data_IF_711192280057
#
_entry.id   IF_711192280057
#
_cell.length_a   1.000
_cell.length_b   1.000
_cell.length_c   1.000
_cell.angle_alpha   90.00
_cell.angle_beta   90.00
_cell.angle_gamma   90.00
#
_symmetry.space_group_name_H-M   'P 1'
#
loop_
_entity.id
_entity.type
_entity.pdbx_description
1 polymer ?
#
# COMPACT_ATOMS: atom_id res chain seq x y z
N UNK A 1 21.11 -3.79 -40.64
CA UNK A 1 20.90 -2.96 -39.62
C UNK A 1 20.46 -3.07 -38.42
N UNK A 2 21.90 -3.22 -37.62
CA UNK A 2 21.60 -3.77 -36.00
C UNK A 2 20.48 -2.89 -35.19
N UNK A 3 19.82 -3.71 -34.22
CA UNK A 3 18.97 -3.62 -33.52
C UNK A 3 19.00 -2.51 -32.75
N UNK A 4 18.70 -1.53 -32.52
CA UNK A 4 18.44 -0.60 -30.93
C UNK A 4 17.90 -1.71 -29.85
N UNK A 5 19.29 -1.74 -29.16
CA UNK A 5 19.01 -2.31 -27.92
C UNK A 5 18.39 -1.25 -26.76
N UNK A 6 17.11 -1.41 -26.26
CA UNK A 6 16.72 -0.43 -25.23
C UNK A 6 18.17 -0.71 -24.37
N UNK A 7 17.99 0.77 -23.45
CA UNK A 7 19.10 0.55 -22.38
C UNK A 7 18.71 -0.17 -20.84
N UNK A 8 19.81 -1.09 -20.85
CA UNK A 8 19.55 -1.84 -19.72
C UNK A 8 19.58 -1.26 -18.49
N UNK A 9 18.13 -1.75 -18.05
CA UNK A 9 17.64 -1.21 -16.25
C UNK A 9 18.83 -1.68 -15.85
N UNK A 10 19.26 -0.97 -15.00
CA UNK A 10 20.43 -1.52 -13.90
C UNK A 10 19.91 -1.95 -12.90
N UNK A 11 20.49 -3.14 -12.64
CA UNK A 11 19.95 -4.34 -11.89
C UNK A 11 20.38 -4.42 -10.24
N UNK A 12 21.04 -3.08 -10.43
CA UNK A 12 20.76 -2.60 -8.36
C UNK A 12 19.81 -1.85 -8.22
N UNK A 13 18.69 -1.78 -8.62
CA UNK A 13 17.49 -1.27 -7.93
C UNK A 13 16.78 -2.73 -6.98
N UNK A 14 16.45 -2.55 -5.86
CA UNK A 14 16.24 -3.70 -4.96
C UNK A 14 15.00 -3.81 -5.39
N UNK A 15 14.58 -5.08 -6.14
CA UNK A 15 13.40 -5.28 -6.84
C UNK A 15 12.49 -5.65 -5.44
N UNK A 16 11.48 -5.12 -5.33
CA UNK A 16 10.23 -5.43 -4.41
C UNK A 16 9.09 -6.19 -5.17
N UNK A 17 8.24 -7.30 -4.91
CA UNK A 17 7.69 -7.89 -5.61
C UNK A 17 6.30 -7.59 -5.13
N UNK A 18 5.55 -6.81 -6.07
CA UNK A 18 4.63 -5.85 -6.00
C UNK A 18 3.42 -6.77 -6.64
N UNK A 19 3.70 -7.99 -6.80
CA UNK A 19 2.61 -8.97 -7.14
C UNK A 19 1.53 -9.31 -6.05
N UNK A 20 1.32 -8.69 -4.81
CA UNK A 20 0.88 -9.31 -4.44
C UNK A 20 -0.10 -8.21 -3.08
N UNK A 21 -1.05 -7.47 -3.97
CA UNK A 21 -1.96 -6.20 -2.79
C UNK A 21 -3.33 -7.05 -1.73
N UNK A 22 -3.06 -7.10 -0.61
CA UNK A 22 -3.66 -7.87 0.50
C UNK A 22 -4.66 -6.88 0.93
N UNK A 23 -4.26 -5.59 1.31
CA UNK A 23 -4.92 -4.99 1.75
C UNK A 23 -6.49 -4.68 0.88
N UNK A 24 -6.48 -4.93 -0.28
CA UNK A 24 -8.23 -4.87 -1.11
C UNK A 24 -8.41 -3.68 -0.91
N UNK A 25 -8.31 -2.51 -0.45
CA UNK A 25 -8.33 -1.35 -0.88
C UNK A 25 -6.86 -0.49 -1.08
N UNK A 26 -6.55 0.51 -1.54
CA UNK A 26 -5.56 1.38 -2.12
C UNK A 26 -4.91 1.24 -0.91
N UNK A 27 -5.40 2.04 0.04
CA UNK A 27 -5.12 3.15 1.16
C UNK A 27 -4.32 1.53 2.54
N UNK A 28 -5.16 0.53 2.59
CA UNK A 28 -4.66 -0.51 3.59
C UNK A 28 -3.25 -1.62 2.76
N UNK A 29 -2.96 -1.17 1.32
CA UNK A 29 -2.03 -1.69 0.58
C UNK A 29 -0.73 -0.70 0.71
N UNK A 30 -1.48 0.50 0.73
CA UNK A 30 0.15 1.39 0.76
C UNK A 30 0.36 1.30 2.15
N UNK A 31 -0.44 1.37 3.34
CA UNK A 31 -0.23 1.00 4.74
C UNK A 31 0.84 -0.52 5.04
N UNK A 32 0.08 -1.62 4.46
CA UNK A 32 1.39 -2.69 4.05
C UNK A 32 2.14 -2.80 3.28
N UNK A 33 2.39 -1.39 2.56
CA UNK A 33 4.04 -1.35 1.78
C UNK A 33 5.00 -1.78 2.80
N UNK A 34 5.34 -1.29 3.95
CA UNK A 34 6.24 -1.14 4.93
C UNK A 34 6.78 -2.77 5.66
N UNK A 35 6.43 -3.65 4.62
CA UNK A 35 6.43 -5.14 5.00
C UNK A 35 6.12 -5.80 4.11
N UNK A 36 6.40 -5.25 2.77
CA UNK A 36 6.72 -6.01 1.53
C UNK A 36 8.41 -6.67 1.24
N UNK A 37 7.75 -8.22 0.96
CA UNK A 37 8.98 -9.51 0.47
C UNK A 37 10.39 -8.63 -0.53
N UNK A 38 10.89 -8.84 -0.56
CA UNK A 38 12.02 -8.08 -1.26
C UNK A 38 12.50 -10.15 -1.77
N UNK A 39 13.44 -10.13 -2.76
CA UNK A 39 13.52 -11.06 -3.80
C UNK A 39 14.59 -12.33 -2.70
N UNK A 40 15.04 -11.95 -1.71
CA UNK A 40 15.60 -12.74 -1.08
C UNK A 40 14.70 -13.22 0.40
N UNK A 41 13.58 -13.13 0.22
CA UNK A 41 12.41 -13.58 1.88
C UNK A 41 12.52 -12.55 2.66
N UNK A 42 14.01 -11.39 2.47
CA UNK A 42 14.35 -10.73 3.60
C UNK A 42 12.49 -9.36 3.87
N UNK A 43 12.15 -8.95 5.05
CA UNK A 43 11.00 -8.17 4.38
C UNK A 43 11.45 -6.61 4.41
N UNK A 44 11.12 -6.03 4.04
CA UNK A 44 11.52 -4.54 3.72
C UNK A 44 10.87 -3.60 3.09
N UNK A 45 11.13 -2.18 3.60
CA UNK A 45 10.17 -0.95 3.07
C UNK A 45 9.82 -0.71 1.47
N UNK A 46 9.19 -1.26 1.30
CA UNK A 46 8.72 -1.09 -0.66
C UNK A 46 8.74 0.35 -0.97
N UNK A 47 9.42 1.71 -0.03
CA UNK A 47 9.38 3.13 -0.18
C UNK A 47 10.49 3.39 0.22
N UNK A 48 11.64 2.48 0.03
CA UNK A 48 12.48 3.26 0.96
C UNK A 48 13.35 4.42 -0.36
N UNK A 49 13.31 4.52 -1.39
CA UNK A 49 13.64 5.77 -2.11
C UNK A 49 12.65 6.34 -3.27
N UNK A 50 12.52 6.86 -3.67
CA UNK A 50 11.38 7.75 -4.76
C UNK A 50 11.18 6.63 -5.47
N UNK A 51 11.84 6.33 -6.18
CA UNK A 51 11.24 5.57 -7.24
C UNK A 51 10.98 4.06 -7.36
N UNK A 52 11.22 3.79 -5.76
CA UNK A 52 10.86 2.47 -5.29
C UNK A 52 9.53 3.14 -4.81
N UNK A 53 9.01 4.30 -4.64
CA UNK A 53 7.66 5.10 -4.15
C UNK A 53 6.51 4.99 -5.58
N UNK A 54 7.61 5.52 -6.50
CA UNK A 54 6.77 5.69 -7.93
C UNK A 54 6.29 4.25 -8.69
N UNK A 55 7.23 3.35 -8.23
CA UNK A 55 7.38 1.62 -8.60
C UNK A 55 5.92 1.30 -7.88
N UNK A 56 5.91 1.54 -6.79
CA UNK A 56 4.99 0.77 -5.35
C UNK A 56 3.14 1.73 -6.19
N UNK A 57 3.25 2.97 -6.70
CA UNK A 57 1.93 3.54 -6.95
C UNK A 57 1.62 3.44 -8.15
N UNK A 58 2.15 2.71 -9.24
CA UNK A 58 2.18 2.13 -10.26
C UNK A 58 1.74 0.73 -10.27
N UNK A 59 2.71 -0.25 -9.69
CA UNK A 59 1.56 -1.79 -9.31
C UNK A 59 0.25 -1.06 -8.75
N UNK A 60 0.14 -0.12 -8.12
CA UNK A 60 -0.75 0.24 -7.49
C UNK A 60 -2.33 0.49 -8.40
N UNK A 61 -1.52 0.86 -9.09
CA UNK A 61 -2.94 1.67 -10.43
C UNK A 61 -3.17 2.93 -9.69
N UNK A 62 -2.58 3.75 -9.32
CA UNK A 62 -2.50 5.14 -8.27
C UNK A 62 -2.23 6.21 -9.88
N UNK A 63 -1.33 5.58 -10.37
CA UNK A 63 -0.58 5.92 -11.47
C UNK A 63 -0.09 5.28 -12.49
N UNK A 64 -0.43 5.52 -13.33
CA UNK A 64 0.32 5.42 -14.96
C UNK A 64 1.57 5.72 -15.49
N UNK A 65 1.83 4.52 -16.44
CA UNK A 65 3.48 4.25 -16.81
C UNK A 65 3.55 5.28 -17.27
N UNK A 66 3.01 6.41 -18.44
CA UNK A 66 3.65 7.40 -18.76
C UNK A 66 3.90 8.24 -17.43
N UNK A 67 2.93 8.94 -16.89
CA UNK A 67 3.32 9.50 -15.69
C UNK A 67 4.43 9.19 -14.44
N UNK A 68 4.20 7.74 -14.25
CA UNK A 68 5.47 7.47 -13.74
C UNK A 68 6.65 7.63 -14.24
N UNK A 69 6.87 7.47 -15.65
CA UNK A 69 8.07 8.17 -16.09
C UNK A 69 8.35 9.48 -15.92
N UNK A 70 7.57 10.19 -16.30
CA UNK A 70 7.64 11.75 -15.92
C UNK A 70 7.93 11.89 -14.62
N UNK A 71 7.62 11.32 -13.57
CA UNK A 71 7.80 11.41 -12.16
C UNK A 71 9.05 11.18 -11.76
N UNK A 72 9.68 10.32 -12.73
CA UNK A 72 10.85 9.80 -12.51
C UNK A 72 12.20 10.83 -12.69
N UNK A 73 11.53 11.30 -14.08
CA UNK A 73 12.44 12.53 -14.47
C UNK A 73 12.69 13.17 -13.78
N UNK A 74 11.09 13.86 -13.31
CA UNK A 74 11.13 15.09 -12.26
C UNK A 74 12.03 15.20 -11.24
N UNK A 75 12.12 13.73 -10.63
CA UNK A 75 12.62 13.50 -9.51
C UNK A 75 13.80 13.89 -9.48
N UNK A 76 14.53 13.54 -10.96
CA UNK A 76 16.18 13.41 -11.38
C UNK A 76 16.21 15.43 -11.03
N UNK A 77 15.72 16.22 -11.70
CA UNK A 77 15.40 17.90 -11.73
C UNK A 77 15.22 18.12 -10.20
N UNK A 78 14.37 17.68 -9.21
CA UNK A 78 14.12 18.19 -7.92
C UNK A 78 14.08 17.00 -6.76
N UNK A 79 15.64 17.05 -6.70
CA UNK A 79 15.67 15.36 -5.83
C UNK A 79 15.30 16.06 -4.44
N UNK A 80 15.63 16.90 -3.52
CA UNK A 80 15.01 17.38 -2.66
C UNK A 80 13.07 17.68 -1.98
N UNK A 81 12.30 18.52 -3.41
CA UNK A 81 11.09 17.66 -3.51
C UNK A 81 10.76 16.52 -3.21
N UNK A 82 11.21 15.36 -4.24
CA UNK A 82 10.98 14.17 -4.43
C UNK A 82 11.14 13.47 -2.89
N UNK A 83 12.51 14.03 -2.49
CA UNK A 83 12.67 13.31 -1.01
C UNK A 83 11.36 13.75 -0.46
N UNK A 84 11.26 14.83 0.11
CA UNK A 84 10.32 15.54 0.76
C UNK A 84 8.98 15.00 0.24
N UNK A 85 8.40 14.60 -0.57
CA UNK A 85 7.22 13.89 -0.99
C UNK A 85 7.00 12.14 -0.39
N UNK A 86 8.42 11.77 -0.40
CA UNK A 86 8.61 10.21 -0.01
C UNK A 86 8.30 10.56 1.30
N UNK A 87 8.77 11.74 1.81
CA UNK A 87 8.99 11.41 3.47
C UNK A 87 7.70 11.55 3.94
N UNK A 88 6.83 12.47 3.59
CA UNK A 88 5.78 12.75 4.06
C UNK A 88 4.08 11.39 3.64
N UNK A 89 4.47 10.95 2.23
CA UNK A 89 4.22 9.71 1.99
C UNK A 89 4.11 8.47 3.19
N UNK A 90 5.43 8.30 3.92
CA UNK A 90 5.95 7.28 4.41
C UNK A 90 5.12 7.85 5.93
N UNK A 91 5.20 9.43 6.69
CA UNK A 91 4.68 9.89 7.81
C UNK A 91 3.43 9.64 8.00
N UNK A 92 2.20 9.73 6.63
CA UNK A 92 1.03 9.52 6.22
C UNK A 92 1.07 7.89 6.16
N UNK A 93 1.78 7.38 6.13
CA UNK A 93 1.38 5.41 5.98
C UNK A 93 1.49 5.47 7.74
N UNK A 94 2.11 6.08 8.32
CA UNK A 94 1.78 5.67 9.91
C UNK A 94 1.05 5.79 10.17
N UNK A 95 -0.07 7.35 10.12
CA UNK A 95 -1.30 7.75 10.50
C UNK A 95 -2.04 6.66 10.07
N UNK A 96 -2.45 6.13 8.92
CA UNK A 96 -3.52 5.36 8.13
C UNK A 96 -2.99 4.32 9.12
N UNK A 97 -1.66 3.52 9.14
CA UNK A 97 -1.59 2.56 10.23
C UNK A 97 -2.37 3.08 11.34
N UNK A 98 -2.26 3.57 12.15
CA UNK A 98 -2.79 3.31 13.76
C UNK A 98 -4.29 3.61 13.68
N UNK A 99 -4.95 4.29 12.55
CA UNK A 99 -5.77 3.93 11.90
C UNK A 99 -6.81 2.88 11.49
N UNK A 100 -5.89 2.00 11.00
CA UNK A 100 -6.01 0.35 10.50
C UNK A 100 -6.23 -0.58 11.89
N UNK A 101 -5.07 -0.26 12.80
CA UNK A 101 -5.06 -1.25 13.78
C UNK A 101 -6.24 -0.74 14.95
N UNK A 102 -6.38 0.24 14.93
CA UNK A 102 -7.69 0.91 15.74
C UNK A 102 -8.96 0.95 15.48
N UNK A 103 -9.18 0.12 14.01
CA UNK A 103 -10.53 0.50 13.56
C UNK A 103 -11.84 0.26 14.37
N UNK A 104 -11.49 -0.88 15.75
CA UNK A 104 -12.42 -1.01 16.09
C UNK A 104 -12.39 -0.39 17.55
N UNK A 105 -12.20 1.25 18.09
CA UNK A 105 -12.64 1.98 19.17
C UNK A 105 -12.84 3.20 17.89
N UNK A 106 -14.23 3.38 18.29
CA UNK A 106 -14.51 4.56 17.62
C UNK A 106 -14.36 5.55 18.72
N UNK A 107 -14.19 7.10 17.67
CA UNK A 107 -14.04 8.57 17.99
C UNK A 107 -12.58 8.00 19.04
N UNK A 108 -11.43 7.49 18.41
CA UNK A 108 -10.34 7.55 19.03
C UNK A 108 -9.53 8.58 18.87
N UNK A 109 -8.20 8.84 19.49
CA UNK A 109 -7.09 9.58 18.81
C UNK A 109 -7.29 9.47 17.61
N UNK A 110 -6.97 8.07 17.20
CA UNK A 110 -5.97 7.90 16.14
C UNK A 110 -7.26 8.14 14.60
N UNK A 111 -8.41 7.73 14.65
CA UNK A 111 -9.16 8.35 13.88
C UNK A 111 -9.51 9.89 13.86
N UNK A 112 -9.08 10.57 15.13
CA UNK A 112 -8.93 11.88 14.88
C UNK A 112 -8.13 12.62 14.29
N UNK A 113 -6.90 11.86 14.23
CA UNK A 113 -5.70 12.32 13.82
C UNK A 113 -5.81 12.04 12.20
N UNK A 114 -6.05 10.71 11.99
CA UNK A 114 -6.70 10.84 10.47
C UNK A 114 -7.43 11.34 9.98
N UNK A 115 -8.50 11.53 9.88
CA UNK A 115 -9.74 12.99 10.00
C UNK A 115 -8.61 14.06 9.18
N UNK A 116 -8.32 14.27 10.51
CA UNK A 116 -7.04 15.97 10.54
C UNK A 116 -6.28 15.55 9.54
N UNK A 117 -5.64 14.64 9.25
CA UNK A 117 -4.37 14.71 8.23
C UNK A 117 -5.18 14.46 6.75
N UNK A 118 -6.26 13.51 6.56
CA UNK A 118 -6.77 13.21 5.83
C UNK A 118 -7.36 14.73 5.36
N UNK A 119 -8.48 15.46 5.79
CA UNK A 119 -8.77 16.64 5.57
C UNK A 119 -7.73 17.57 5.07
N UNK A 120 -5.98 17.92 5.78
CA UNK A 120 -5.08 18.44 5.48
C UNK A 120 -4.73 18.33 3.97
N UNK A 121 -4.57 17.21 3.69
CA UNK A 121 -4.24 16.61 1.95
C UNK A 121 -5.78 16.93 0.85
N UNK A 122 -6.39 16.19 1.62
CA UNK A 122 -7.42 17.61 0.50
C UNK A 122 -7.93 18.59 0.15
N UNK A 123 -7.81 18.73 1.15
CA UNK A 123 -8.07 20.40 1.57
C UNK A 123 -6.81 21.48 0.48
N UNK A 124 -6.00 20.72 1.09
CA UNK A 124 -4.29 21.64 -0.15
C UNK A 124 -4.38 21.28 -1.49
N UNK A 125 -5.33 19.94 -2.23
CA UNK A 125 -5.00 19.52 -3.46
C UNK A 125 -6.03 20.08 -3.99
N UNK A 126 -5.44 20.85 -5.44
CA UNK A 126 -6.06 21.50 -6.70
C UNK A 126 -5.73 20.30 -7.41
N UNK A 127 -6.59 20.52 -8.35
CA UNK A 127 -6.13 19.29 -9.87
C UNK A 127 -7.70 18.72 -10.16
N UNK A 128 -7.09 17.39 -10.80
CA UNK A 128 -8.16 16.51 -11.33
C UNK A 128 -8.32 15.39 -11.29
N UNK A 129 -9.44 14.61 -10.99
CA UNK A 129 -9.47 13.75 -11.03
C UNK A 129 -9.76 12.82 -12.50
N UNK A 130 -9.18 11.82 -12.66
CA UNK A 130 -9.26 11.07 -13.95
C UNK A 130 -9.01 9.75 -13.91
N UNK A 131 -9.81 9.31 -14.86
CA UNK A 131 -9.69 7.37 -15.20
C UNK A 131 -8.97 7.81 -16.41
N UNK A 132 -7.74 6.80 -16.98
CA UNK A 132 -6.62 6.32 -17.27
C UNK A 132 -6.92 5.46 -17.43
N UNK A 133 -6.41 4.88 -19.22
CA UNK A 133 -6.55 3.24 -19.74
C UNK A 133 -4.82 2.82 -18.76
N UNK A 134 -4.40 1.84 -18.64
CA UNK A 134 -3.70 0.92 -18.00
C UNK A 134 -2.89 -0.22 -19.30
N UNK A 135 -1.54 0.00 -18.93
CA UNK A 135 -1.04 -0.82 -20.13
C UNK A 135 -1.33 -2.33 -19.95
N UNK A 136 -2.31 -3.18 -18.87
CA UNK A 136 -2.63 -4.25 -18.95
C UNK A 136 -4.40 -4.15 -19.03
N UNK A 137 -4.52 -3.33 -20.21
CA UNK A 137 -5.60 -3.38 -20.59
C UNK A 137 -6.80 -2.89 -19.71
N UNK A 138 -6.11 -2.79 -18.18
CA UNK A 138 -7.05 -2.02 -17.22
C UNK A 138 -7.32 -0.89 -16.79
N UNK A 139 -8.11 0.02 -15.85
CA UNK A 139 -8.02 1.23 -15.75
C UNK A 139 -6.81 1.50 -14.35
N UNK A 140 -6.20 3.35 -14.79
CA UNK A 140 -5.90 3.73 -13.70
C UNK A 140 -6.49 4.60 -12.95
N UNK A 141 -6.80 4.68 -11.51
CA UNK A 141 -7.76 6.11 -11.03
C UNK A 141 -6.24 6.81 -10.92
N UNK A 142 -6.31 8.18 -11.24
CA UNK A 142 -5.16 8.80 -10.77
C UNK A 142 -5.69 10.68 -10.42
N UNK A 143 -4.45 11.39 -10.04
CA UNK A 143 -4.81 12.44 -9.69
C UNK A 143 -3.66 13.82 -10.35
N UNK A 144 -4.26 14.59 -11.55
CA UNK A 144 -3.25 15.48 -11.92
C UNK A 144 -3.87 16.71 -10.96
N UNK A 145 -2.75 17.08 -10.38
CA UNK A 145 -2.37 18.30 -9.28
C UNK A 145 -2.43 19.55 -10.35
N UNK A 146 -2.49 20.71 -9.69
CA UNK A 146 -2.37 21.91 -10.52
C UNK A 146 -1.11 22.46 -9.32
N UNK A 147 0.17 23.14 -9.63
CA UNK A 147 1.26 23.33 -8.98
C UNK A 147 2.03 22.26 -8.55
N UNK A 148 2.15 21.99 -7.32
CA UNK A 148 3.37 20.64 -6.79
C UNK A 148 3.08 19.75 -7.63
N UNK A 149 3.88 18.67 -7.96
CA UNK A 149 3.64 17.89 -8.72
C UNK A 149 4.00 16.57 -8.21
N UNK A 150 4.28 16.81 -7.09
CA UNK A 150 4.70 15.66 -6.09
C UNK A 150 3.57 15.47 -5.11
N UNK A 151 3.00 16.31 -5.03
CA UNK A 151 1.60 16.66 -3.52
C UNK A 151 0.28 15.45 -4.13
N UNK A 152 0.23 15.67 -5.89
CA UNK A 152 -0.76 14.61 -5.96
C UNK A 152 -0.56 13.16 -5.80
N UNK A 153 0.59 13.01 -5.78
CA UNK A 153 0.60 11.43 -5.47
C UNK A 153 -0.16 10.56 -4.91
N UNK A 154 0.04 11.14 -3.34
CA UNK A 154 -1.01 10.53 -2.26
C UNK A 154 -2.81 10.03 -2.41
N UNK A 155 -3.19 12.01 -3.50
CA UNK A 155 -4.93 11.91 -3.30
C UNK A 155 -5.48 10.54 -3.15
N UNK A 156 -5.27 9.78 -4.30
CA UNK A 156 -6.12 8.55 -4.32
C UNK A 156 -5.88 7.44 -3.34
N UNK A 157 -5.07 7.37 -2.50
CA UNK A 157 -4.43 6.83 -1.29
C UNK A 157 -5.23 7.21 -0.19
N UNK A 158 -5.12 8.66 -0.02
CA UNK A 158 -6.15 9.28 1.02
C UNK A 158 -7.31 9.38 0.31
N UNK A 159 -8.22 9.61 -0.74
CA UNK A 159 -9.61 9.95 -1.15
C UNK A 159 -9.97 8.19 -0.80
N UNK A 160 -9.43 6.98 -0.72
CA UNK A 160 -9.82 5.50 -0.15
C UNK A 160 -10.16 6.03 0.62
N UNK A 161 -8.71 6.25 1.65
CA UNK A 161 -8.95 6.13 3.33
C UNK A 161 -10.39 7.16 3.68
N UNK A 162 -10.57 8.04 2.78
CA UNK A 162 -12.21 8.57 3.03
C UNK A 162 -12.87 7.95 2.84
N UNK A 163 -12.88 7.26 1.94
CA UNK A 163 -13.91 6.70 1.28
C UNK A 163 -14.44 5.41 2.93
N UNK A 164 -13.42 5.33 3.09
CA UNK A 164 -13.59 3.85 3.96
C UNK A 164 -13.90 4.83 5.36
N UNK A 165 -13.75 5.71 5.76
CA UNK A 165 -14.75 6.51 6.48
C UNK A 165 -15.89 6.96 6.79
N UNK A 166 -16.44 7.09 5.40
CA UNK A 166 -17.58 8.21 4.81
C UNK A 166 -18.65 6.51 4.68
N UNK A 167 -18.02 5.59 4.77
CA UNK A 167 -19.13 3.73 4.32
C UNK A 167 -19.08 3.24 5.56
N UNK A 168 -18.14 3.79 6.95
CA UNK A 168 -18.48 2.59 8.00
C UNK A 168 -17.65 1.90 7.78
N UNK A 169 -16.80 1.21 7.20
CA UNK A 169 -16.01 -0.31 6.99
C UNK A 169 -14.72 0.04 7.50
N UNK A 170 -14.41 0.49 8.70
CA UNK A 170 -13.27 0.38 10.13
C UNK A 170 -13.65 -0.51 11.21
N UNK A 171 -15.44 -0.60 10.75
CA UNK A 171 -14.93 -2.54 11.85
C UNK A 171 -14.63 -3.47 11.50
N UNK A 172 -14.80 -3.44 9.96
CA UNK A 172 -14.04 -4.64 9.06
C UNK A 172 -12.41 -4.33 8.40
N UNK A 173 -11.94 -3.81 9.21
CA UNK A 173 -10.70 -3.67 8.93
C UNK A 173 -9.94 -4.56 10.53
N UNK A 174 -8.71 -5.57 9.85
CA UNK A 174 -8.44 -6.21 11.10
C UNK A 174 -6.93 -7.20 10.43
N UNK A 175 -5.95 -6.95 11.76
CA UNK A 175 -4.81 -7.21 11.74
C UNK A 175 -4.83 -8.62 11.81
N UNK A 176 -3.65 -9.18 10.81
CA UNK A 176 -3.76 -10.68 10.27
C UNK A 176 -3.47 -11.58 12.00
N UNK A 177 -4.59 -12.37 12.26
CA UNK A 177 -4.22 -13.09 13.48
C UNK A 177 -2.64 -13.60 13.79
N UNK A 178 -2.01 -14.29 12.39
CA UNK A 178 -0.81 -14.94 12.60
C UNK A 178 0.42 -13.86 13.64
N UNK A 179 0.77 -14.21 14.37
CA UNK A 179 1.62 -13.38 15.39
C UNK A 179 2.91 -13.13 14.60
N UNK A 180 3.15 -13.84 13.53
CA UNK A 180 4.85 -12.84 12.70
C UNK A 180 3.78 -12.30 11.48
N UNK A 181 2.73 -11.90 11.68
CA UNK A 181 2.12 -11.05 10.50
C UNK A 181 1.51 -9.35 10.92
N UNK A 182 2.50 -8.42 10.55
CA UNK A 182 1.46 -7.39 11.26
C UNK A 182 0.64 -6.37 9.74
N UNK A 183 0.52 -7.58 8.85
CA UNK A 183 -0.53 -7.30 7.61
C UNK A 183 -1.76 -6.62 8.05
N UNK A 184 -2.18 -5.06 7.36
CA UNK A 184 -3.72 -5.04 7.74
C UNK A 184 -5.25 -5.44 6.67
N UNK A 185 -6.22 -5.76 6.77
CA UNK A 185 -6.86 -6.32 5.54
C UNK A 185 -8.34 -5.56 5.95
N UNK A 186 -8.90 -5.54 4.57
CA UNK A 186 -10.73 -5.54 4.65
C UNK A 186 -11.49 -6.63 4.72
N UNK A 187 -12.40 -6.95 5.53
CA UNK A 187 -12.79 -7.95 5.44
C UNK A 187 -14.31 -7.82 4.58
N UNK A 188 -14.12 -8.38 3.39
CA UNK A 188 -14.86 -8.45 2.30
C UNK A 188 -15.93 -9.58 2.47
N UNK A 189 -15.65 -10.64 3.32
CA UNK A 189 -16.32 -11.55 3.82
C UNK A 189 -17.57 -11.51 3.90
N UNK A 190 -18.70 -12.35 3.80
CA UNK A 190 -20.27 -12.10 3.77
C UNK A 190 -20.53 -12.17 5.46
N UNK A 191 -19.63 -12.62 6.71
CA UNK A 191 -19.78 -12.87 7.81
C UNK A 191 -19.00 -11.75 8.85
N UNK A 192 -18.03 -11.21 7.97
CA UNK A 192 -16.99 -10.41 8.50
C UNK A 192 -15.69 -10.59 9.79
N UNK A 193 -15.51 -12.07 9.50
CA UNK A 193 -14.82 -13.41 10.33
C UNK A 193 -13.80 -13.96 9.53
N UNK A 194 -13.27 -13.16 8.57
CA UNK A 194 -11.58 -13.78 8.29
C UNK A 194 -10.82 -13.32 9.24
N UNK A 195 -9.95 -13.59 9.53
CA UNK A 195 -9.13 -14.16 10.65
C UNK A 195 -7.35 -14.12 9.65
N UNK A 196 -7.48 -14.08 8.49
CA UNK A 196 -5.87 -13.84 7.86
C UNK A 196 -5.89 -13.34 7.04
N UNK A 197 -5.01 -11.94 6.60
CA UNK A 197 -4.81 -11.71 5.38
C UNK A 197 -4.53 -12.40 3.54
N UNK A 198 -4.43 -13.39 4.01
CA UNK A 198 -4.72 -14.47 3.18
C UNK A 198 -4.67 -15.66 3.21
N UNK A 199 -5.49 -16.42 2.75
CA UNK A 199 -5.46 -18.28 2.93
C UNK A 199 -4.39 -18.98 2.46
N UNK A 200 -3.87 -18.62 1.36
CA UNK A 200 -2.75 -19.49 0.78
C UNK A 200 -1.15 -19.27 1.55
N UNK A 201 -1.07 -17.97 2.27
CA UNK A 201 -0.22 -17.82 3.18
C UNK A 201 -0.26 -18.22 4.32
N UNK A 202 -1.02 -16.55 4.95
CA UNK A 202 -0.79 -17.22 6.41
C UNK A 202 -1.92 -18.42 7.28
N UNK A 203 -3.13 -17.89 6.35
CA UNK A 203 -4.14 -19.49 6.81
C UNK A 203 -3.69 -20.96 6.69
N UNK A 204 -2.49 -21.31 5.62
CA UNK A 204 -1.91 -22.34 5.33
C UNK A 204 -1.13 -22.68 6.53
N UNK A 205 -0.38 -21.64 7.12
CA UNK A 205 0.86 -21.79 8.15
C UNK A 205 0.03 -22.14 9.28
N UNK A 206 -1.38 -21.45 9.56
CA UNK A 206 -1.63 -21.77 11.21
C UNK A 206 -2.29 -23.37 10.81
N UNK A 207 -2.81 -23.63 9.42
CA UNK A 207 -3.03 -25.11 9.91
C UNK A 207 -1.96 -26.23 10.06
N UNK A 208 -1.09 -25.39 9.02
CA UNK A 208 0.31 -26.86 9.41
C UNK A 208 0.78 -26.70 10.83
N UNK A 209 1.17 -25.68 11.74
CA UNK A 209 0.91 -25.21 12.83
C UNK A 209 0.43 -26.06 13.72
N UNK A 210 -1.34 -25.67 13.44
CA UNK A 210 -1.94 -27.04 14.31
C UNK A 210 -1.70 -28.34 14.47
N UNK A 211 -1.37 -28.41 12.82
CA UNK A 211 -1.36 -30.01 12.60
C UNK A 211 -0.27 -30.56 13.25
N UNK A 212 1.44 -30.18 13.48
CA UNK A 212 2.46 -30.32 13.93
C UNK A 212 2.16 -30.75 15.21
N UNK A 213 1.47 -29.53 16.31
CA UNK A 213 1.10 -29.71 17.40
C UNK A 213 0.32 -30.71 17.54
N UNK A 214 -0.96 -31.29 16.97
CA UNK A 214 -1.12 -32.71 17.41
C UNK A 214 -0.61 -33.71 17.02
N UNK A 215 0.82 -33.79 16.25
CA UNK A 215 1.33 -34.80 15.94
C UNK A 215 2.59 -35.11 16.84
N UNK A 216 2.84 -33.69 17.61
CA UNK A 216 3.53 -33.62 18.55
C UNK A 216 3.11 -33.75 20.12
N UNK A 217 2.19 -34.13 20.41
CA UNK A 217 0.86 -34.52 21.28
C UNK A 217 1.75 -35.87 21.50
N UNK A 218 2.40 -36.28 22.58
CA UNK A 218 2.20 -37.95 22.83
C UNK A 218 1.11 -37.98 23.19
N UNK A 219 -0.05 -39.12 23.24
CA UNK A 219 -1.51 -39.55 23.64
C UNK A 219 -0.33 -40.52 24.68
N UNK A 220 -0.29 -39.88 25.88
CA UNK A 220 -0.23 -40.15 27.25
C UNK A 220 -1.51 -41.31 27.40
N UNK A 221 -1.24 -42.73 27.31
CA UNK A 221 -2.22 -43.46 27.83
C UNK A 221 -1.87 -44.13 29.58
#
# INVERSE_FOLDING_TARGET
MPTALLPDFDERTTSFDFTRFIGERPWLDFVNSDRSVRDRGQLGDAMNAFDSYVSWLSAARVLDAERAEAMLRRAQQQPTAASAALHEARRLRNVLRSLAEQSGIPHGRAEETAISEINRILGRSAGSRRVESGSDGGFVRSFVTVGDVFAGLLVPVIESAADALVQGDLPRIHRCANPHCNRVFFDASRNGKRRWCDMATCGNRAKAARHRQKIRTPVVI
#
